data_IF_802491874665
#
_entry.id   IF_802491874665
#
_cell.length_a   1.000
_cell.length_b   1.000
_cell.length_c   1.000
_cell.angle_alpha   90.00
_cell.angle_beta   90.00
_cell.angle_gamma   90.00
#
_symmetry.space_group_name_H-M   'P 1'
#
loop_
_entity.id
_entity.type
_entity.pdbx_description
1 polymer ?
#
# COMPACT_ATOMS: atom_id res chain seq x y z
N UNK A 1 -15.07 -37.76 9.22
CA UNK A 1 -14.40 -37.11 8.48
C UNK A 1 -14.12 -36.24 7.31
N UNK A 2 -14.86 -36.57 5.98
CA UNK A 2 -15.06 -35.65 4.90
C UNK A 2 -15.46 -34.64 5.44
N UNK A 3 -16.41 -33.97 6.27
CA UNK A 3 -17.42 -33.32 6.58
C UNK A 3 -16.39 -32.60 7.14
N UNK A 4 -15.32 -32.88 8.57
CA UNK A 4 -14.60 -31.41 8.96
C UNK A 4 -13.21 -31.37 8.14
N UNK A 5 -13.19 -32.55 7.07
CA UNK A 5 -11.92 -31.63 5.88
C UNK A 5 -12.30 -30.79 5.10
N UNK A 6 -13.72 -30.68 4.75
CA UNK A 6 -14.14 -30.06 3.76
C UNK A 6 -14.39 -28.53 4.78
N UNK A 7 -14.95 -28.65 5.58
CA UNK A 7 -15.25 -27.09 6.33
C UNK A 7 -13.85 -26.79 6.87
N UNK A 8 -12.54 -27.18 7.18
CA UNK A 8 -11.36 -26.44 7.33
C UNK A 8 -11.12 -26.15 6.13
N UNK A 9 -11.58 -27.43 4.59
CA UNK A 9 -10.72 -26.12 3.19
C UNK A 9 -11.88 -25.09 2.84
N UNK A 10 -13.33 -25.16 3.34
CA UNK A 10 -13.94 -24.01 3.35
C UNK A 10 -13.42 -22.92 3.98
N UNK A 11 -13.17 -22.73 5.39
CA UNK A 11 -12.78 -22.04 6.12
C UNK A 11 -11.50 -21.26 5.33
N UNK A 12 -10.34 -22.13 4.73
CA UNK A 12 -9.04 -21.80 4.47
C UNK A 12 -9.53 -21.22 3.19
N UNK A 13 -10.31 -21.66 1.94
CA UNK A 13 -11.22 -21.10 0.96
C UNK A 13 -11.78 -19.80 0.86
N UNK A 14 -12.18 -19.54 2.27
CA UNK A 14 -13.07 -18.65 2.67
C UNK A 14 -11.78 -17.15 3.02
N UNK A 15 -11.02 -17.78 3.64
CA UNK A 15 -9.70 -16.72 3.82
C UNK A 15 -8.62 -16.66 3.03
N UNK A 16 -8.34 -17.42 1.53
CA UNK A 16 -7.66 -17.44 0.73
C UNK A 16 -8.32 -17.72 -0.30
N UNK A 17 -9.42 -16.68 -0.42
CA UNK A 17 -10.07 -17.38 -2.05
C UNK A 17 -10.36 -16.54 -3.03
N UNK A 18 -8.75 -16.97 -3.69
CA UNK A 18 -8.67 -15.81 -4.48
C UNK A 18 -9.59 -15.34 -5.79
N UNK A 19 -10.37 -16.26 -5.75
CA UNK A 19 -11.75 -15.89 -6.72
C UNK A 19 -12.64 -14.54 -6.45
N UNK A 20 -12.31 -14.58 -5.05
CA UNK A 20 -13.79 -13.66 -4.62
C UNK A 20 -12.93 -12.42 -4.07
N UNK A 21 -11.17 -12.49 -3.46
CA UNK A 21 -10.83 -11.14 -3.36
C UNK A 21 -9.38 -12.34 -3.49
N UNK A 22 -8.43 -10.82 -4.12
CA UNK A 22 -7.06 -10.98 -3.75
C UNK A 22 -6.38 -10.50 -2.39
N UNK A 23 -5.21 -11.26 -2.06
CA UNK A 23 -4.76 -10.81 -0.66
C UNK A 23 -4.11 -9.73 -1.55
N UNK A 24 -4.04 -8.65 -0.51
CA UNK A 24 -2.83 -7.30 -0.29
C UNK A 24 -2.20 -7.20 0.99
N UNK A 25 -1.20 -7.43 0.65
CA UNK A 25 -0.01 -7.06 1.88
C UNK A 25 0.39 -5.38 1.61
N UNK A 26 0.36 -4.78 2.49
CA UNK A 26 -0.03 -3.28 2.77
C UNK A 26 1.15 -2.99 4.01
N UNK A 27 2.85 -2.97 3.62
CA UNK A 27 3.41 -1.95 4.62
C UNK A 27 3.39 -0.92 5.08
N UNK A 28 2.65 -0.06 5.83
CA UNK A 28 2.75 0.84 6.70
C UNK A 28 4.44 1.25 6.96
N UNK A 29 5.20 2.25 6.44
CA UNK A 29 6.45 2.35 6.85
C UNK A 29 6.92 3.89 7.69
N UNK A 30 5.52 4.30 7.77
CA UNK A 30 5.49 4.93 9.12
C UNK A 30 6.10 6.78 8.98
N UNK A 31 6.59 7.40 10.20
CA UNK A 31 7.78 8.22 9.85
C UNK A 31 9.12 7.76 9.04
N UNK A 32 9.50 7.05 8.36
CA UNK A 32 11.54 6.59 8.32
C UNK A 32 11.29 6.39 6.67
N UNK A 33 12.24 6.38 6.35
CA UNK A 33 13.12 6.29 5.38
C UNK A 33 13.33 8.02 4.88
N UNK A 34 14.24 8.23 3.52
CA UNK A 34 14.53 9.46 3.11
C UNK A 34 14.30 9.04 1.12
N UNK A 35 13.48 9.64 0.71
CA UNK A 35 13.68 9.44 -0.71
C UNK A 35 15.02 8.67 -1.41
N UNK A 36 16.13 9.12 -1.17
CA UNK A 36 17.21 7.84 -1.46
C UNK A 36 17.03 6.17 -1.00
N UNK A 37 17.41 6.45 0.40
CA UNK A 37 16.31 4.73 1.14
C UNK A 37 15.30 4.22 0.52
N UNK A 38 14.22 5.25 0.12
CA UNK A 38 13.23 4.25 -0.45
C UNK A 38 13.34 3.86 -1.88
N UNK A 39 14.28 4.54 -2.68
CA UNK A 39 14.88 4.07 -3.60
C UNK A 39 15.31 2.78 -3.93
N UNK A 40 16.49 2.75 -2.94
CA UNK A 40 17.57 1.43 -2.09
C UNK A 40 16.31 0.21 -2.58
N UNK A 41 15.36 0.14 -1.23
CA UNK A 41 14.51 -0.43 -0.64
C UNK A 41 13.80 -1.18 -1.42
N UNK A 42 13.01 -0.37 -2.34
CA UNK A 42 12.14 -0.99 -3.04
C UNK A 42 12.74 -1.60 -4.57
N UNK A 43 14.02 -0.81 -4.91
CA UNK A 43 14.72 -2.01 -5.63
C UNK A 43 15.20 -3.03 -5.63
N UNK A 44 15.56 -3.00 -4.17
CA UNK A 44 15.78 -4.79 -3.58
C UNK A 44 14.55 -5.87 -3.13
N UNK A 45 13.79 -4.97 -3.14
CA UNK A 45 12.42 -5.78 -2.88
C UNK A 45 11.72 -6.74 -4.08
N UNK A 46 11.81 -5.79 -5.28
CA UNK A 46 11.61 -6.24 -7.03
C UNK A 46 11.93 -7.32 -7.18
N UNK A 47 12.84 -7.83 -7.30
CA UNK A 47 13.08 -9.24 -7.29
C UNK A 47 12.23 -10.24 -6.23
N UNK A 48 12.00 -9.51 -4.71
CA UNK A 48 11.49 -10.78 -3.79
C UNK A 48 10.13 -10.67 -4.09
N UNK A 49 9.44 -10.14 -4.51
CA UNK A 49 8.15 -9.76 -4.28
C UNK A 49 6.87 -10.04 -5.53
N UNK A 50 7.81 -11.38 -6.31
CA UNK A 50 7.16 -11.74 -8.03
C UNK A 50 5.72 -12.20 -7.51
N UNK A 51 4.87 -12.20 -6.69
CA UNK A 51 3.64 -12.83 -6.22
C UNK A 51 2.71 -12.48 -7.06
N UNK A 52 2.50 -13.81 -8.19
CA UNK A 52 1.69 -12.96 -9.32
C UNK A 52 0.19 -13.07 -8.56
N UNK A 53 -0.36 -13.16 -7.57
CA UNK A 53 -1.74 -13.06 -7.24
C UNK A 53 -1.75 -12.42 -5.42
N UNK A 54 -0.77 -11.91 -5.08
CA UNK A 54 -1.16 -11.06 -3.71
C UNK A 54 -0.47 -9.60 -4.53
N UNK A 55 -1.33 -8.82 -4.77
CA UNK A 55 -0.85 -7.10 -4.48
C UNK A 55 0.49 -6.76 -3.22
N UNK A 56 1.05 -6.04 -3.28
CA UNK A 56 1.96 -5.65 -2.30
C UNK A 56 1.95 -4.15 -2.59
N UNK A 57 1.28 -3.75 -1.20
CA UNK A 57 1.38 -2.02 -1.19
C UNK A 57 2.60 -1.76 -0.30
N UNK A 58 3.31 -0.20 -0.87
CA UNK A 58 4.02 0.46 0.28
C UNK A 58 3.00 1.53 0.79
N UNK A 59 2.78 1.66 2.10
CA UNK A 59 2.64 3.38 2.01
C UNK A 59 3.61 3.91 2.46
N UNK A 60 3.96 4.79 2.04
CA UNK A 60 5.21 5.83 2.05
C UNK A 60 5.13 7.02 2.50
N UNK A 61 5.76 7.55 3.16
CA UNK A 61 5.96 9.11 3.88
C UNK A 61 5.45 10.04 2.27
N UNK A 62 5.05 11.24 3.10
CA UNK A 62 4.80 12.46 1.03
C UNK A 62 6.12 12.44 0.85
N UNK A 63 6.64 12.54 1.17
CA UNK A 63 8.52 13.42 0.91
C UNK A 63 9.07 12.14 0.13
N UNK A 64 8.45 10.87 0.04
CA UNK A 64 8.92 10.06 -0.47
C UNK A 64 8.08 9.15 -1.65
N UNK A 65 7.17 9.48 -1.64
CA UNK A 65 5.94 9.22 -3.07
C UNK A 65 6.92 9.11 -4.27
N UNK A 66 7.39 9.95 -4.65
CA UNK A 66 8.10 10.66 -5.93
C UNK A 66 8.86 9.21 -6.45
N UNK A 67 9.97 9.23 -5.11
CA UNK A 67 10.98 8.12 -5.47
C UNK A 67 10.37 7.09 -5.37
N UNK A 68 8.93 6.69 -4.63
CA UNK A 68 8.43 5.07 -4.57
C UNK A 68 7.36 5.05 -5.91
N UNK A 69 7.42 5.83 -6.36
CA UNK A 69 6.44 5.74 -7.76
C UNK A 69 7.20 5.51 -8.72
N UNK A 70 8.38 6.28 -9.17
CA UNK A 70 9.91 6.10 -9.94
C UNK A 70 10.55 4.67 -9.71
N UNK A 71 10.57 4.30 -8.52
CA UNK A 71 11.32 2.79 -8.09
C UNK A 71 10.67 2.14 -8.40
N UNK A 72 9.19 1.80 -8.10
CA UNK A 72 7.99 1.02 -8.47
C UNK A 72 7.67 0.41 -9.79
N UNK A 73 8.11 1.32 -10.68
CA UNK A 73 7.86 0.74 -11.85
C UNK A 73 8.29 -0.37 -12.46
N UNK A 74 7.41 -1.08 -13.30
CA UNK A 74 7.66 -2.05 -14.02
C UNK A 74 7.57 -3.46 -13.29
N UNK A 75 7.10 -3.16 -11.76
CA UNK A 75 7.07 -4.32 -10.50
C UNK A 75 5.80 -4.52 -10.52
N UNK A 76 5.39 -5.39 -9.27
CA UNK A 76 3.70 -5.77 -8.93
C UNK A 76 3.98 -4.63 -7.39
N UNK A 77 4.42 -3.97 -6.78
CA UNK A 77 4.70 -3.16 -6.28
C UNK A 77 3.49 -2.06 -5.75
N UNK A 78 2.71 -1.54 -5.66
CA UNK A 78 2.06 -0.56 -5.71
C UNK A 78 2.49 0.40 -4.51
N UNK A 79 1.99 1.58 -4.60
CA UNK A 79 2.25 2.70 -3.64
C UNK A 79 0.81 3.54 -3.34
N UNK A 80 0.79 3.48 -1.75
CA UNK A 80 0.16 4.46 -1.20
C UNK A 80 0.86 5.36 -0.27
N UNK A 81 0.10 6.18 0.04
CA UNK A 81 0.47 7.31 0.58
C UNK A 81 -0.15 7.62 2.44
N UNK A 82 0.04 7.70 3.69
CA UNK A 82 -0.52 7.44 4.95
C UNK A 82 -0.90 8.45 5.40
N UNK A 83 -1.85 9.71 4.71
CA UNK A 83 -2.89 10.05 4.86
C UNK A 83 -2.98 11.15 3.64
N UNK A 84 -4.50 11.64 3.64
CA UNK A 84 -4.74 12.55 3.04
C UNK A 84 -6.05 13.61 3.94
N UNK A 85 -5.99 14.93 3.13
CA UNK A 85 -6.77 15.75 3.70
C UNK A 85 -8.26 15.90 2.78
N UNK A 86 -9.35 15.76 3.70
CA UNK A 86 -10.30 16.19 3.48
C UNK A 86 -10.79 16.86 1.96
N UNK A 87 -10.07 17.78 2.31
CA UNK A 87 -10.32 18.93 1.33
C UNK A 87 -9.86 18.81 0.12
N UNK A 88 -9.64 19.47 -0.87
CA UNK A 88 -8.99 19.52 -2.58
C UNK A 88 -8.03 20.44 -2.46
N UNK A 89 -8.52 21.51 -2.05
CA UNK A 89 -7.56 22.59 -2.08
C UNK A 89 -7.72 23.54 -0.71
N UNK A 90 -6.97 24.67 -0.57
CA UNK A 90 -7.14 25.64 0.58
C UNK A 90 -6.16 25.87 1.60
N UNK A 91 -6.81 27.02 2.51
CA UNK A 91 -5.76 27.34 3.63
C UNK A 91 -5.50 26.34 4.70
N UNK A 92 -4.78 24.85 3.84
CA UNK A 92 -4.15 23.82 4.82
C UNK A 92 -2.85 23.46 4.83
N UNK A 93 -1.88 24.50 5.32
CA UNK A 93 -0.83 24.13 4.98
C UNK A 93 0.08 22.97 5.59
N UNK A 94 0.90 22.69 4.77
CA UNK A 94 1.48 21.30 4.88
C UNK A 94 0.54 19.98 4.31
N UNK A 95 -0.34 20.25 4.26
CA UNK A 95 -1.73 18.71 3.96
C UNK A 95 -1.34 18.80 2.31
N UNK A 96 -2.04 17.36 1.77
CA UNK A 96 -2.26 16.68 0.83
C UNK A 96 -3.23 16.43 0.74
N UNK A 97 -3.82 16.78 -0.43
CA UNK A 97 -5.32 16.28 -0.97
C UNK A 97 -5.58 14.59 -1.73
N UNK A 98 -6.31 14.50 -1.50
CA UNK A 98 -6.55 12.75 -2.41
C UNK A 98 -6.32 13.47 -4.58
N UNK A 99 -6.53 14.58 -4.19
CA UNK A 99 -6.46 14.91 -5.51
C UNK A 99 -5.09 15.23 -6.17
N UNK A 100 -4.25 15.40 -5.36
CA UNK A 100 -2.65 15.77 -5.85
C UNK A 100 -2.31 14.42 -5.38
N UNK A 101 -2.75 13.19 -4.86
CA UNK A 101 -1.91 12.16 -4.88
C UNK A 101 -2.68 10.77 -6.17
N UNK A 102 -3.62 11.19 -6.46
CA UNK A 102 -4.62 10.74 -7.36
C UNK A 102 -3.47 10.77 -8.86
N UNK A 103 -3.03 12.48 -8.97
CA UNK A 103 -2.42 12.79 -10.39
C UNK A 103 -1.28 12.66 -10.25
N UNK A 104 -0.37 12.28 -9.05
CA UNK A 104 0.75 11.41 -8.90
C UNK A 104 1.15 10.14 -9.12
N UNK A 105 -0.41 9.48 -9.47
CA UNK A 105 -0.05 8.04 -9.19
C UNK A 105 -0.43 7.14 -8.01
N UNK A 106 -0.84 7.71 -6.83
CA UNK A 106 -1.08 7.07 -5.47
C UNK A 106 -2.26 6.42 -5.73
N UNK A 107 -2.47 5.04 -5.49
CA UNK A 107 -3.55 4.33 -5.57
C UNK A 107 -4.11 3.99 -4.35
N UNK A 108 -3.80 4.05 -3.37
CA UNK A 108 -3.89 3.59 -1.74
C UNK A 108 -3.47 5.05 -0.76
N UNK A 109 -4.33 4.66 -0.06
CA UNK A 109 -3.90 5.89 0.92
C UNK A 109 -4.45 5.47 2.76
N UNK A 110 -3.51 5.60 3.58
CA UNK A 110 -4.53 4.69 5.04
C UNK A 110 -4.76 5.89 5.76
N UNK A 111 -5.99 5.84 5.95
CA UNK A 111 -6.82 7.12 6.65
C UNK A 111 -7.26 6.60 8.14
N UNK A 112 -7.27 7.05 8.68
CA UNK A 112 -7.41 7.52 10.41
C UNK A 112 -6.42 6.57 10.90
N UNK A 113 -5.36 6.49 10.97
CA UNK A 113 -4.39 5.59 11.56
C UNK A 113 -4.67 6.39 12.58
N UNK A 114 -4.10 5.21 13.79
CA UNK A 114 -4.35 5.29 15.40
C UNK A 114 -3.60 6.44 15.90
N UNK A 115 -1.99 6.42 15.39
CA UNK A 115 -0.99 7.80 15.39
C UNK A 115 -1.72 8.94 15.33
N UNK A 116 -2.74 9.31 14.14
CA UNK A 116 -2.96 10.17 13.89
C UNK A 116 -4.48 10.61 14.60
N UNK A 117 -5.54 9.92 15.18
CA UNK A 117 -6.30 10.15 15.74
C UNK A 117 -6.19 10.69 17.09
N UNK A 118 -6.38 12.00 17.18
CA UNK A 118 -6.03 12.96 18.44
C UNK A 118 -7.17 13.27 19.03
#
# INVERSE_FOLDING_TARGET
MARRMLYNNKRMAIIMNKKLRNAVIAGNWKMNKTPKETTELINEMKPLVKAESTKVVLCVPFVDLCAALEASKGSNIEIGAENSHFKESGAYTGEVSAKMLKEMGVKYVVIGHSERRQ
#
